data_IF_143287188207
#
_entry.id   IF_143287188207
#
_cell.length_a   1.000
_cell.length_b   1.000
_cell.length_c   1.000
_cell.angle_alpha   90.00
_cell.angle_beta   90.00
_cell.angle_gamma   90.00
#
_symmetry.space_group_name_H-M   'P 1'
#
loop_
_entity.id
_entity.type
_entity.pdbx_description
1 polymer ?
#
# COMPACT_ATOMS: atom_id res chain seq x y z
N UNK A 1 -16.74 28.53 7.13
CA UNK A 1 -15.89 29.23 8.03
C UNK A 1 -15.87 27.81 8.89
N UNK A 2 -14.49 27.58 9.36
CA UNK A 2 -13.80 26.52 10.20
C UNK A 2 -14.50 27.43 11.28
N UNK A 3 -15.07 27.03 12.28
CA UNK A 3 -15.63 27.30 13.83
C UNK A 3 -13.99 26.80 14.85
N UNK A 4 -13.04 27.85 15.28
CA UNK A 4 -12.11 27.55 15.98
C UNK A 4 -12.52 27.00 17.48
N UNK A 5 -13.70 26.79 17.83
CA UNK A 5 -13.96 25.98 18.81
C UNK A 5 -13.70 24.72 18.87
N UNK A 6 -13.59 24.29 17.97
CA UNK A 6 -12.86 22.66 18.03
C UNK A 6 -11.43 22.98 18.07
N UNK A 7 -11.05 23.20 18.79
CA UNK A 7 -9.65 22.79 19.70
C UNK A 7 -9.57 21.35 19.66
N UNK A 8 -8.67 20.58 19.23
CA UNK A 8 -8.56 19.05 19.09
C UNK A 8 -8.08 19.26 20.97
N UNK A 9 -9.07 18.36 21.51
CA UNK A 9 -9.01 17.74 22.78
C UNK A 9 -7.44 17.15 23.01
N UNK A 10 -6.34 18.07 23.55
CA UNK A 10 -5.03 17.46 23.84
C UNK A 10 -4.95 15.96 24.38
N UNK A 11 -4.57 15.11 23.15
CA UNK A 11 -4.62 13.74 23.28
C UNK A 11 -3.12 14.01 24.43
N UNK A 12 -4.16 13.31 25.63
CA UNK A 12 -3.10 12.88 26.60
C UNK A 12 -2.16 11.91 26.33
N UNK A 13 -1.69 11.71 24.98
CA UNK A 13 -0.64 10.55 25.03
C UNK A 13 0.68 11.15 25.10
N UNK A 14 1.58 10.64 25.80
CA UNK A 14 2.85 10.84 26.16
C UNK A 14 3.47 11.22 24.90
N UNK A 15 4.48 12.25 25.38
CA UNK A 15 5.36 12.42 23.74
C UNK A 15 6.15 11.17 23.85
N UNK A 16 6.85 10.71 22.99
CA UNK A 16 8.23 10.10 22.96
C UNK A 16 9.06 10.03 22.85
N UNK A 17 9.68 9.40 24.09
CA UNK A 17 10.94 9.68 24.98
C UNK A 17 12.04 10.05 24.13
N UNK A 18 12.95 10.68 24.49
CA UNK A 18 14.02 11.44 23.39
C UNK A 18 15.30 10.53 22.66
N UNK A 19 15.37 9.14 23.78
CA UNK A 19 15.69 8.30 23.62
C UNK A 19 15.82 7.79 21.79
N UNK A 20 14.52 7.66 20.94
CA UNK A 20 14.00 7.32 20.09
C UNK A 20 15.13 8.19 18.69
N UNK A 21 14.78 9.48 19.07
CA UNK A 21 15.24 10.27 18.19
C UNK A 21 16.92 10.42 18.69
N UNK A 22 17.46 10.19 19.51
CA UNK A 22 19.00 9.70 19.94
C UNK A 22 19.51 8.60 19.08
N UNK A 23 18.73 7.34 19.65
CA UNK A 23 19.09 6.17 18.36
C UNK A 23 18.96 6.19 16.89
N UNK A 24 17.88 7.15 16.50
CA UNK A 24 17.81 7.16 14.79
C UNK A 24 18.83 8.16 14.51
N UNK A 25 19.36 9.41 15.43
CA UNK A 25 20.14 9.96 15.09
C UNK A 25 22.14 9.57 15.43
N UNK A 26 21.88 8.27 16.26
CA UNK A 26 23.17 7.72 16.32
C UNK A 26 24.11 8.41 17.02
N UNK A 27 23.69 8.64 18.35
CA UNK A 27 23.99 9.61 19.27
C UNK A 27 24.43 8.91 20.52
N UNK A 28 25.41 8.21 20.20
CA UNK A 28 25.37 6.63 21.03
C UNK A 28 25.77 6.84 22.86
N UNK A 29 26.48 8.19 22.88
CA UNK A 29 26.66 8.50 24.18
C UNK A 29 25.35 9.24 24.96
N UNK A 30 24.65 10.17 24.39
CA UNK A 30 23.43 9.86 25.07
C UNK A 30 22.24 8.45 24.69
N UNK A 31 22.18 7.84 24.12
CA UNK A 31 21.68 6.50 24.13
C UNK A 31 22.25 5.72 25.72
N UNK A 32 23.30 5.73 25.38
CA UNK A 32 24.00 5.33 26.86
C UNK A 32 23.44 6.06 28.20
N UNK A 33 23.53 7.27 28.19
CA UNK A 33 23.11 8.27 29.18
C UNK A 33 21.64 7.91 29.75
N UNK A 34 20.93 7.66 28.09
CA UNK A 34 19.52 7.33 29.15
C UNK A 34 19.14 6.25 29.31
N UNK A 35 19.73 4.79 28.86
CA UNK A 35 19.90 3.61 29.48
C UNK A 35 20.57 3.47 30.67
N UNK A 36 21.35 4.43 31.24
CA UNK A 36 22.45 3.84 32.79
C UNK A 36 21.49 4.09 33.70
N UNK A 37 20.97 5.68 33.25
CA UNK A 37 19.34 5.85 34.17
C UNK A 37 18.42 5.47 33.95
N UNK A 38 17.95 4.78 33.15
CA UNK A 38 16.74 4.28 32.89
C UNK A 38 16.42 2.80 32.37
N UNK A 39 17.48 1.81 32.52
CA UNK A 39 17.28 0.64 31.92
C UNK A 39 16.36 0.25 31.07
N UNK A 40 15.00 0.74 31.40
CA UNK A 40 13.96 -0.39 31.06
C UNK A 40 13.33 0.43 29.56
N UNK A 41 14.19 1.88 29.05
CA UNK A 41 14.17 2.33 28.08
C UNK A 41 14.35 1.50 26.98
N UNK A 42 15.25 0.09 26.99
CA UNK A 42 15.98 -0.20 25.87
C UNK A 42 14.33 -0.80 25.08
N UNK A 43 13.19 -1.54 25.82
CA UNK A 43 12.01 -1.68 25.03
C UNK A 43 10.86 -0.64 24.96
N UNK A 44 11.10 0.78 25.20
CA UNK A 44 10.44 1.50 24.79
C UNK A 44 9.85 1.80 23.78
N UNK A 45 8.54 2.21 23.57
CA UNK A 45 7.61 1.85 22.27
C UNK A 45 7.53 3.39 22.08
N UNK A 46 7.54 4.06 20.97
CA UNK A 46 7.37 5.36 20.40
C UNK A 46 5.52 5.02 19.76
N UNK A 47 5.26 6.57 19.28
CA UNK A 47 3.91 6.59 19.10
C UNK A 47 3.55 6.03 17.59
N UNK A 48 4.89 5.41 16.68
CA UNK A 48 4.80 4.85 15.69
C UNK A 48 4.93 3.50 15.76
N UNK A 49 4.84 2.86 16.86
CA UNK A 49 5.10 1.75 17.63
C UNK A 49 6.74 0.73 17.34
N UNK A 50 7.06 1.82 17.10
CA UNK A 50 8.64 1.38 16.83
C UNK A 50 9.64 1.26 18.33
N UNK A 51 10.59 0.43 18.35
CA UNK A 51 11.61 0.72 19.55
C UNK A 51 12.50 1.23 19.10
N UNK A 52 13.53 1.72 20.18
CA UNK A 52 14.32 2.22 20.23
C UNK A 52 15.70 1.91 19.04
N UNK A 53 15.48 0.37 18.93
CA UNK A 53 16.99 -0.85 18.24
C UNK A 53 16.11 -0.10 16.69
N UNK A 54 14.73 0.03 16.56
CA UNK A 54 14.17 0.26 14.90
C UNK A 54 14.76 1.44 14.77
N UNK A 55 14.78 2.52 15.56
CA UNK A 55 15.33 3.79 15.22
C UNK A 55 16.50 3.72 14.86
N UNK A 56 17.31 3.05 15.61
CA UNK A 56 18.84 2.78 15.67
C UNK A 56 19.23 2.27 13.82
N UNK A 57 18.61 1.27 13.97
CA UNK A 57 18.58 0.18 12.43
C UNK A 57 18.32 1.64 11.43
N UNK A 58 17.30 2.50 11.34
CA UNK A 58 16.70 3.24 10.49
C UNK A 58 17.66 4.26 10.16
N UNK A 59 18.79 4.67 11.40
CA UNK A 59 19.74 5.73 11.55
C UNK A 59 21.08 5.40 11.12
N UNK A 60 20.92 3.89 10.45
CA UNK A 60 22.21 3.25 10.37
C UNK A 60 23.40 3.49 11.13
N UNK A 61 23.15 3.74 12.49
CA UNK A 61 24.20 3.46 13.63
C UNK A 61 24.46 2.09 14.00
N UNK A 62 25.26 1.18 13.62
CA UNK A 62 25.76 -0.22 14.44
C UNK A 62 26.30 0.55 15.53
N UNK A 63 26.73 0.92 15.90
CA UNK A 63 27.76 1.41 17.43
C UNK A 63 26.14 1.50 18.21
N UNK A 64 25.25 2.18 18.00
CA UNK A 64 24.16 2.80 19.15
C UNK A 64 22.98 1.09 18.86
N UNK A 65 22.92 -0.01 17.63
CA UNK A 65 22.14 -0.99 17.56
C UNK A 65 23.26 -1.91 17.91
N UNK A 66 24.43 -1.80 18.51
CA UNK A 66 25.42 -3.15 19.10
C UNK A 66 25.02 -2.44 20.79
N UNK A 67 25.05 -0.90 21.11
CA UNK A 67 24.66 -1.03 22.75
C UNK A 67 23.40 -1.43 22.93
N UNK A 68 22.63 -1.33 21.97
CA UNK A 68 21.10 -1.72 22.76
C UNK A 68 20.56 -3.08 22.74
N UNK A 69 21.60 -3.75 21.44
CA UNK A 69 21.44 -5.45 21.52
C UNK A 69 22.24 -5.76 22.99
N UNK A 70 23.39 -5.46 23.47
CA UNK A 70 24.09 -5.62 24.48
C UNK A 70 23.52 -5.42 26.23
N UNK A 71 22.13 -3.98 25.61
CA UNK A 71 21.32 -3.52 26.39
C UNK A 71 19.62 -4.55 26.49
N UNK A 72 20.45 -5.09 26.09
CA UNK A 72 19.29 -6.38 26.14
C UNK A 72 17.58 -6.43 25.29
N UNK A 73 17.90 -5.45 23.91
CA UNK A 73 17.13 -4.83 23.27
C UNK A 73 16.74 -6.14 22.06
N UNK A 74 15.56 -6.03 21.96
CA UNK A 74 15.07 -7.81 21.44
C UNK A 74 15.01 -7.45 20.23
N UNK A 75 16.06 -8.42 19.50
CA UNK A 75 16.01 -8.35 18.24
C UNK A 75 15.03 -8.89 17.36
N UNK A 76 14.15 -9.29 17.53
CA UNK A 76 12.74 -9.41 17.32
C UNK A 76 11.86 -9.12 17.11
N UNK A 77 12.00 -7.74 17.44
CA UNK A 77 10.76 -6.78 18.09
C UNK A 77 10.18 -6.76 16.85
N UNK A 78 9.09 -6.63 17.01
CA UNK A 78 8.10 -6.46 15.48
C UNK A 78 7.25 -4.61 15.83
N UNK A 79 7.76 -3.86 14.54
CA UNK A 79 7.19 -2.51 15.05
C UNK A 79 5.79 -2.86 14.79
N UNK A 80 4.89 -2.38 15.74
CA UNK A 80 3.46 -2.34 15.80
C UNK A 80 3.18 -1.45 14.99
N UNK A 81 1.69 -1.54 15.12
CA UNK A 81 1.05 -0.08 14.79
C UNK A 81 0.78 0.95 15.93
N UNK A 82 1.49 1.78 16.07
CA UNK A 82 1.55 2.69 16.83
C UNK A 82 -0.34 4.28 16.47
N UNK A 83 -0.08 4.22 17.49
CA UNK A 83 -0.98 5.33 17.47
C UNK A 83 -0.97 6.78 16.71
N UNK A 84 -2.05 6.25 15.58
CA UNK A 84 -1.43 7.63 14.26
C UNK A 84 -0.43 6.60 13.29
N UNK A 85 -0.67 5.25 13.27
CA UNK A 85 -0.15 5.09 12.32
C UNK A 85 -0.99 5.00 11.51
N UNK A 86 -1.17 4.99 10.06
CA UNK A 86 -2.12 4.92 9.07
C UNK A 86 -2.12 3.37 8.82
N UNK A 87 -3.14 3.05 9.27
CA UNK A 87 -3.55 1.56 8.89
C UNK A 87 -2.70 1.29 7.04
N UNK A 88 -2.73 0.26 7.15
CA UNK A 88 -2.36 -0.29 5.47
C UNK A 88 -0.94 1.25 4.98
N UNK A 89 -0.37 1.43 6.02
CA UNK A 89 1.38 1.93 5.57
C UNK A 89 2.44 2.09 6.50
N UNK A 90 1.76 1.46 7.72
CA UNK A 90 3.12 1.70 8.74
C UNK A 90 3.68 0.08 8.70
N UNK A 91 4.46 -0.06 8.60
CA UNK A 91 5.75 -1.26 8.82
C UNK A 91 5.58 -2.18 9.63
N UNK A 92 3.59 -2.80 10.30
CA UNK A 92 3.53 -3.36 10.50
C UNK A 92 4.02 -4.65 10.15
N UNK A 93 4.60 -5.32 11.61
CA UNK A 93 5.34 -6.73 11.38
C UNK A 93 6.57 -6.77 11.31
N UNK A 94 7.14 -5.53 11.05
CA UNK A 94 9.17 -5.17 10.46
C UNK A 94 9.85 -5.66 11.85
N UNK A 95 10.82 -6.53 11.16
CA UNK A 95 11.91 -6.91 12.43
C UNK A 95 12.83 -5.80 12.02
N UNK A 96 13.92 -5.55 13.49
CA UNK A 96 14.89 -4.69 12.94
C UNK A 96 15.75 -4.98 11.26
N UNK A 97 15.94 -6.30 11.33
CA UNK A 97 16.54 -7.14 10.26
C UNK A 97 15.70 -6.53 8.77
N UNK A 98 14.15 -6.25 9.11
CA UNK A 98 13.70 -5.75 8.01
C UNK A 98 14.02 -4.76 7.22
N UNK A 99 14.18 -3.80 8.30
CA UNK A 99 14.51 -2.60 8.01
C UNK A 99 15.86 -1.91 7.65
N UNK A 100 17.05 -2.90 7.78
CA UNK A 100 18.34 -3.12 7.61
C UNK A 100 18.45 -3.46 6.42
N UNK A 101 17.40 -4.16 5.76
CA UNK A 101 17.90 -5.04 4.38
C UNK A 101 16.80 -3.71 3.29
N UNK A 102 15.85 -3.60 3.26
CA UNK A 102 15.13 -2.85 2.57
C UNK A 102 14.98 -1.40 3.04
N UNK A 103 15.49 -1.07 3.94
CA UNK A 103 15.14 0.45 4.85
C UNK A 103 14.17 0.68 5.85
N UNK A 104 13.89 2.01 6.48
CA UNK A 104 13.16 1.89 7.31
C UNK A 104 12.27 2.49 6.59
N UNK A 105 10.75 2.44 7.12
CA UNK A 105 9.58 3.42 6.64
C UNK A 105 10.03 4.31 5.49
N UNK A 106 9.93 3.91 4.01
CA UNK A 106 10.06 5.13 3.10
C UNK A 106 8.75 5.62 3.38
N UNK A 107 8.77 7.16 4.16
CA UNK A 107 7.93 7.81 3.94
C UNK A 107 7.63 7.54 3.10
N UNK A 108 6.68 7.12 2.64
CA UNK A 108 5.68 7.06 1.69
C UNK A 108 5.39 8.00 1.16
N UNK A 109 5.84 8.34 -0.13
CA UNK A 109 5.67 10.57 0.25
C UNK A 109 3.76 10.49 0.65
N UNK A 110 3.80 10.67 1.81
CA UNK A 110 2.92 11.23 1.78
C UNK A 110 1.78 11.90 0.54
N UNK A 111 2.58 12.14 -0.36
CA UNK A 111 1.85 12.67 -1.62
C UNK A 111 1.43 11.94 -2.27
N UNK A 112 1.19 10.90 -2.21
CA UNK A 112 0.43 9.66 -3.02
C UNK A 112 -0.88 9.20 -2.53
N UNK A 113 -1.23 10.08 -1.51
CA UNK A 113 -2.25 9.93 -0.37
C UNK A 113 -3.00 11.01 -0.05
N UNK A 114 -2.21 12.08 -0.07
CA UNK A 114 -2.44 13.55 0.60
C UNK A 114 -2.65 14.25 -0.62
N UNK A 115 -2.42 14.10 -2.11
CA UNK A 115 -2.39 14.26 -3.74
C UNK A 115 -4.08 14.46 -3.75
N UNK A 116 -5.02 13.04 -3.06
CA UNK A 116 -6.13 12.83 -2.89
C UNK A 116 -6.88 13.76 -2.53
N UNK A 117 -6.14 14.84 -1.76
CA UNK A 117 -7.17 15.72 -0.77
C UNK A 117 -6.97 17.38 -1.67
N UNK A 118 -5.88 17.46 -2.50
CA UNK A 118 -5.72 18.71 -3.11
C UNK A 118 -4.52 18.94 -4.52
N UNK A 119 -4.93 19.10 -5.53
CA UNK A 119 -3.76 18.68 -6.61
C UNK A 119 -3.35 19.84 -6.88
N UNK A 120 -3.00 20.72 -5.73
CA UNK A 120 -2.24 22.38 -6.11
C UNK A 120 -0.90 21.65 -5.08
N UNK A 121 -1.40 20.58 -4.26
CA UNK A 121 -0.12 20.44 -3.36
C UNK A 121 1.17 19.24 -3.44
N UNK A 122 0.95 18.72 -4.64
CA UNK A 122 1.64 18.49 -6.09
C UNK A 122 2.82 19.23 -6.49
N UNK A 123 2.34 20.40 -6.64
CA UNK A 123 3.46 20.98 -7.71
C UNK A 123 4.09 21.47 -6.70
N UNK A 124 3.79 22.21 -5.88
CA UNK A 124 4.38 22.82 -4.56
C UNK A 124 5.55 22.19 -3.88
N UNK A 125 5.34 20.71 -3.72
CA UNK A 125 5.96 19.67 -3.07
C UNK A 125 7.06 18.77 -3.64
N UNK A 126 6.93 19.28 -5.02
CA UNK A 126 8.28 18.74 -5.98
C UNK A 126 9.03 19.58 -6.26
N UNK A 127 9.05 21.07 -5.63
CA UNK A 127 10.16 22.52 -5.82
C UNK A 127 10.78 22.61 -4.27
N UNK A 128 10.54 21.78 -3.36
CA UNK A 128 10.69 22.16 -2.07
C UNK A 128 11.24 21.12 -0.94
N UNK A 129 12.46 20.18 -1.60
CA UNK A 129 13.41 20.02 -0.92
C UNK A 129 15.04 19.26 -1.65
N UNK A 130 15.61 20.52 -1.33
CA UNK A 130 17.08 20.10 -1.82
C UNK A 130 17.48 19.74 -0.20
N UNK A 131 18.35 18.31 -0.46
CA UNK A 131 18.77 18.13 0.35
C UNK A 131 19.29 16.59 1.42
N UNK A 132 17.85 16.29 1.21
CA UNK A 132 17.28 14.88 2.32
C UNK A 132 18.40 13.81 1.01
N UNK A 133 19.06 12.61 1.96
CA UNK A 133 19.38 11.66 0.81
C UNK A 133 18.23 11.14 0.32
N UNK A 134 17.59 10.61 -0.99
CA UNK A 134 17.15 9.83 -1.49
C UNK A 134 17.53 8.54 -0.91
N UNK A 135 17.45 7.94 0.47
CA UNK A 135 17.58 6.39 0.37
C UNK A 135 16.55 5.81 -0.44
N UNK A 136 16.86 5.97 -1.85
CA UNK A 136 16.78 5.15 -2.99
C UNK A 136 17.17 3.67 -2.45
N UNK A 137 16.87 3.00 -2.20
CA UNK A 137 16.81 1.36 -1.91
C UNK A 137 18.28 0.82 -2.16
N UNK A 138 18.70 1.09 -1.10
CA UNK A 138 19.61 -0.10 -0.79
C UNK A 138 19.78 -0.41 1.02
N UNK A 139 18.73 -1.28 1.44
CA UNK A 139 19.34 -1.61 2.96
C UNK A 139 20.82 -1.44 2.94
N UNK A 140 21.13 -1.23 4.52
CA UNK A 140 22.57 -0.95 5.14
C UNK A 140 23.21 -3.22 5.65
N UNK A 141 23.18 -3.10 4.30
CA UNK A 141 23.96 -4.48 4.53
C UNK A 141 24.87 -5.02 5.47
N UNK A 142 25.80 -3.83 5.94
CA UNK A 142 26.62 -3.92 7.15
C UNK A 142 25.53 -4.27 8.20
N UNK A 143 24.84 -3.24 8.83
CA UNK A 143 23.91 -3.82 9.38
C UNK A 143 22.83 -5.11 9.68
N UNK A 144 22.63 -5.76 8.77
CA UNK A 144 21.76 -6.98 8.14
C UNK A 144 22.96 -7.91 8.63
N UNK A 145 24.06 -8.21 8.45
CA UNK A 145 25.29 -9.14 9.21
C UNK A 145 25.43 -9.11 10.53
N UNK A 146 25.37 -7.70 10.83
CA UNK A 146 25.95 -7.46 12.26
C UNK A 146 24.32 -7.88 13.23
N UNK A 147 23.48 -7.42 12.37
CA UNK A 147 21.66 -8.27 13.18
C UNK A 147 21.81 -9.83 12.67
N UNK A 148 22.26 -10.37 12.10
CA UNK A 148 22.11 -11.53 11.73
C UNK A 148 23.44 -12.30 12.71
N UNK A 149 24.51 -11.91 12.45
CA UNK A 149 25.53 -12.40 13.52
C UNK A 149 25.35 -12.39 15.12
N UNK A 150 24.14 -11.49 15.37
CA UNK A 150 23.27 -11.49 16.32
C UNK A 150 22.47 -12.36 16.79
N UNK A 151 21.95 -13.01 15.92
CA UNK A 151 20.74 -13.92 16.27
C UNK A 151 19.54 -13.71 15.74
N UNK A 152 19.44 -12.49 14.59
CA UNK A 152 18.16 -12.07 13.85
C UNK A 152 17.57 -13.08 13.00
N UNK A 153 16.56 -13.41 12.40
CA UNK A 153 16.07 -14.33 11.39
C UNK A 153 16.74 -14.17 10.19
N UNK A 154 17.42 -15.43 9.77
CA UNK A 154 17.55 -15.11 8.44
C UNK A 154 17.51 -17.03 7.56
N UNK A 155 16.15 -16.19 6.87
CA UNK A 155 15.43 -17.00 6.20
C UNK A 155 16.40 -17.02 4.51
N UNK A 156 15.12 -17.83 3.76
CA UNK A 156 15.56 -17.76 2.22
C UNK A 156 15.19 -16.40 1.70
N UNK A 157 14.23 -15.69 2.15
CA UNK A 157 13.65 -14.22 1.70
C UNK A 157 15.09 -13.21 2.05
N UNK A 158 15.77 -13.07 3.27
CA UNK A 158 16.59 -12.71 3.55
C UNK A 158 18.02 -13.45 2.72
N UNK A 159 18.38 -14.58 2.74
CA UNK A 159 19.52 -14.77 2.08
C UNK A 159 19.49 -14.37 0.61
N UNK A 160 18.24 -14.31 0.04
CA UNK A 160 17.94 -13.61 -1.38
C UNK A 160 18.62 -12.63 -1.41
N UNK A 161 17.87 -11.80 -0.88
CA UNK A 161 18.14 -10.04 -0.92
C UNK A 161 19.36 -10.02 -0.86
N UNK A 162 20.32 -10.30 0.43
CA UNK A 162 21.49 -10.33 0.66
C UNK A 162 22.64 -10.83 -0.57
N UNK A 163 22.19 -11.73 -1.30
CA UNK A 163 23.14 -12.20 -2.40
C UNK A 163 23.58 -13.50 -2.22
N UNK A 164 23.23 -14.14 -1.26
CA UNK A 164 23.96 -15.20 -0.71
C UNK A 164 23.93 -16.78 -1.39
N UNK A 165 23.79 -16.72 -2.37
CA UNK A 165 23.89 -17.80 -3.40
C UNK A 165 24.16 -19.45 -2.79
N UNK A 166 24.63 -19.30 -1.87
CA UNK A 166 25.52 -20.52 -0.99
C UNK A 166 24.57 -20.84 0.01
N UNK A 167 23.87 -20.10 0.74
CA UNK A 167 22.69 -19.88 1.62
C UNK A 167 21.50 -20.36 1.14
N UNK A 168 21.25 -19.72 0.03
CA UNK A 168 19.67 -20.16 -1.14
C UNK A 168 19.69 -21.57 -1.04
N UNK A 169 20.65 -21.88 -1.95
CA UNK A 169 20.99 -23.29 -2.75
C UNK A 169 20.54 -24.15 -1.44
N UNK A 170 21.51 -23.81 -0.10
CA UNK A 170 21.61 -25.25 1.07
C UNK A 170 20.14 -25.05 1.62
N UNK A 171 19.54 -23.62 1.48
CA UNK A 171 18.01 -23.88 2.39
C UNK A 171 17.29 -24.91 1.46
N UNK A 172 17.24 -24.76 -0.02
CA UNK A 172 16.46 -24.95 -0.82
C UNK A 172 16.67 -26.81 -1.02
N UNK A 173 18.52 -27.27 -0.63
CA UNK A 173 18.47 -29.05 -0.77
C UNK A 173 17.64 -29.35 0.07
N UNK A 174 17.77 -28.74 1.60
CA UNK A 174 17.51 -28.95 2.63
C UNK A 174 15.92 -29.60 2.90
N UNK A 175 15.37 -27.86 2.07
CA UNK A 175 14.11 -28.34 2.17
C UNK A 175 13.02 -27.11 0.71
N UNK A 176 12.77 -28.21 0.06
CA UNK A 176 12.45 -27.38 -0.83
C UNK A 176 11.32 -26.72 -0.89
N UNK A 177 10.00 -27.20 -0.39
CA UNK A 177 8.66 -26.26 -0.08
C UNK A 177 9.22 -25.45 0.24
N UNK A 178 10.52 -24.63 1.15
CA UNK A 178 10.76 -23.00 1.26
C UNK A 178 10.46 -22.07 0.18
N UNK A 179 10.60 -22.87 -1.16
CA UNK A 179 10.44 -22.35 -2.26
C UNK A 179 9.31 -20.92 -2.49
N UNK A 180 8.09 -21.39 -2.00
CA UNK A 180 6.96 -20.55 -1.94
C UNK A 180 7.00 -19.99 -0.01
N UNK A 181 8.01 -19.90 0.16
CA UNK A 181 7.72 -19.12 1.53
C UNK A 181 7.73 -17.52 1.85
N UNK A 182 6.96 -17.26 2.10
CA UNK A 182 6.45 -16.11 2.63
C UNK A 182 6.92 -15.70 4.21
N UNK A 183 7.49 -14.23 3.89
CA UNK A 183 7.69 -13.43 5.58
C UNK A 183 6.38 -13.36 6.09
N UNK A 184 6.44 -12.39 7.45
CA UNK A 184 5.54 -11.92 8.12
C UNK A 184 5.37 -10.61 7.70
N UNK A 185 6.45 -10.05 6.70
CA UNK A 185 5.92 -8.54 5.99
C UNK A 185 5.77 -9.12 4.30
N UNK A 186 5.17 -10.05 4.19
CA UNK A 186 4.59 -10.38 3.06
C UNK A 186 5.61 -10.63 2.03
N UNK A 187 6.95 -10.59 2.25
CA UNK A 187 7.36 -10.75 0.57
C UNK A 187 8.45 -12.07 0.57
N UNK A 188 8.64 -12.01 -0.44
CA UNK A 188 8.89 -13.38 -0.99
C UNK A 188 10.50 -14.11 -1.86
N UNK A 189 11.20 -14.75 -1.75
CA UNK A 189 12.43 -14.92 -2.22
C UNK A 189 12.43 -14.56 -3.53
N UNK A 190 11.61 -14.93 -4.28
CA UNK A 190 11.94 -14.77 -5.89
C UNK A 190 11.78 -12.59 -6.02
N UNK A 191 10.88 -12.13 -5.42
CA UNK A 191 10.30 -10.93 -5.67
C UNK A 191 11.14 -10.32 -4.49
N UNK A 192 11.96 -10.69 -3.55
CA UNK A 192 13.15 -9.72 -2.87
C UNK A 192 14.26 -9.94 -3.60
N UNK A 193 14.54 -11.27 -4.66
CA UNK A 193 16.01 -11.44 -5.23
C UNK A 193 16.00 -10.27 -6.62
N UNK A 194 14.56 -9.73 -6.81
CA UNK A 194 14.70 -9.25 -8.01
C UNK A 194 14.45 -8.00 -7.79
N UNK A 195 14.00 -7.30 -7.03
CA UNK A 195 14.22 -6.11 -6.43
C UNK A 195 15.30 -5.49 -6.29
N UNK A 196 16.40 -6.49 -5.44
CA UNK A 196 17.73 -6.19 -5.61
C UNK A 196 18.82 -6.42 -6.75
N UNK A 197 18.67 -7.32 -7.51
CA UNK A 197 19.00 -6.95 -8.63
C UNK A 197 19.66 -8.44 -8.86
N UNK A 198 19.25 -9.64 -8.11
CA UNK A 198 20.20 -11.04 -8.09
C UNK A 198 19.90 -12.01 -8.55
N UNK A 199 20.62 -11.60 -10.24
CA UNK A 199 20.11 -12.57 -11.19
C UNK A 199 20.39 -13.97 -11.39
N UNK A 200 21.40 -14.52 -10.60
CA UNK A 200 21.41 -15.75 -10.42
C UNK A 200 21.09 -16.25 -8.84
N UNK A 201 20.32 -15.48 -8.19
CA UNK A 201 19.55 -16.10 -7.76
C UNK A 201 18.05 -16.31 -7.85
N UNK A 202 17.44 -15.39 -8.74
CA UNK A 202 16.17 -15.29 -9.50
C UNK A 202 16.21 -16.82 -10.37
N UNK A 203 17.65 -16.53 -11.36
CA UNK A 203 17.69 -17.92 -11.66
C UNK A 203 17.75 -19.14 -11.09
N UNK A 204 18.44 -19.57 -9.96
CA UNK A 204 18.22 -20.65 -9.05
C UNK A 204 16.80 -20.87 -8.27
N UNK A 205 16.09 -19.69 -8.20
CA UNK A 205 14.88 -20.24 -7.94
C UNK A 205 13.98 -20.15 -8.62
N UNK A 206 13.86 -20.24 -9.87
CA UNK A 206 13.40 -20.31 -11.10
C UNK A 206 13.26 -21.85 -11.43
N UNK A 207 14.48 -21.96 -11.35
CA UNK A 207 14.61 -23.49 -11.82
C UNK A 207 14.34 -24.66 -10.70
N UNK A 208 14.05 -24.13 -9.50
CA UNK A 208 13.88 -24.92 -8.68
C UNK A 208 12.13 -24.50 -8.53
N UNK A 209 11.50 -23.82 -9.54
CA UNK A 209 10.28 -24.28 -9.22
C UNK A 209 9.43 -22.89 -9.10
N UNK A 210 10.18 -21.63 -8.36
CA UNK A 210 9.56 -20.23 -8.11
C UNK A 210 8.38 -20.47 -9.13
N UNK A 211 7.10 -19.72 -8.71
CA UNK A 211 6.28 -19.21 -9.94
C UNK A 211 6.65 -17.51 -9.82
N UNK A 212 6.93 -16.73 -10.72
CA UNK A 212 6.91 -15.67 -10.94
C UNK A 212 5.68 -14.36 -10.61
N UNK A 213 4.46 -15.61 -10.57
CA UNK A 213 2.87 -15.14 -10.97
C UNK A 213 2.51 -14.73 -9.28
N UNK A 214 2.97 -15.41 -8.11
CA UNK A 214 2.73 -15.06 -6.78
C UNK A 214 3.00 -13.99 -6.28
N UNK A 215 1.89 -13.24 -5.87
CA UNK A 215 1.82 -12.36 -4.89
C UNK A 215 2.70 -12.36 -3.59
N UNK A 216 3.31 -11.04 -3.29
CA UNK A 216 4.15 -10.56 -2.03
C UNK A 216 2.84 -10.76 -1.09
N UNK A 217 1.94 -9.87 -1.47
CA UNK A 217 1.09 -10.09 -0.08
C UNK A 217 -0.35 -10.64 -1.17
N UNK A 218 -1.19 -11.04 0.34
CA UNK A 218 -2.82 -11.38 -0.26
C UNK A 218 -3.42 -9.97 -1.75
N UNK A 219 -3.34 -9.01 -1.34
CA UNK A 219 -3.73 -7.44 -1.57
C UNK A 219 -2.69 -6.81 -2.87
N UNK A 220 -1.80 -7.46 -2.77
CA UNK A 220 -0.79 -7.26 -3.80
C UNK A 220 -1.09 -8.09 -4.79
N UNK A 221 -1.74 -7.41 -5.99
CA UNK A 221 -1.71 -8.59 -6.85
C UNK A 221 -0.56 -9.23 -7.42
N UNK A 222 -0.59 -10.07 -9.02
CA UNK A 222 0.41 -10.90 -9.09
C UNK A 222 1.80 -9.85 -9.65
N UNK A 223 2.81 -10.31 -9.68
CA UNK A 223 3.88 -10.09 -10.97
C UNK A 223 4.85 -8.59 -9.75
N UNK A 224 5.04 -8.65 -8.77
CA UNK A 224 5.82 -8.51 -7.87
C UNK A 224 7.58 -7.94 -8.45
N UNK A 225 8.02 -9.59 -9.03
CA UNK A 225 9.88 -9.15 -9.62
C UNK A 225 9.49 -9.21 -10.93
N UNK A 226 8.30 -9.10 -11.36
CA UNK A 226 8.83 -8.31 -13.12
C UNK A 226 8.72 -7.17 -12.65
N UNK A 227 7.81 -6.43 -11.99
CA UNK A 227 7.37 -4.79 -11.92
C UNK A 227 9.08 -4.27 -11.13
N UNK A 228 9.35 -5.00 -10.12
CA UNK A 228 10.57 -4.35 -9.84
C UNK A 228 11.88 -4.92 -10.61
N UNK A 229 12.04 -5.39 -11.15
CA UNK A 229 13.44 -5.81 -12.78
C UNK A 229 13.26 -4.76 -13.41
N UNK A 230 11.40 -4.83 -13.77
CA UNK A 230 11.22 -3.45 -15.08
C UNK A 230 11.56 -2.12 -14.36
N UNK A 231 11.15 -1.73 -12.89
CA UNK A 231 11.53 -0.19 -12.63
C UNK A 231 13.10 -0.30 -12.61
N UNK A 232 13.98 -0.99 -12.21
CA UNK A 232 15.19 -1.07 -12.05
C UNK A 232 15.72 -0.46 -13.30
N UNK A 233 15.34 -1.35 -14.62
CA UNK A 233 15.63 -1.05 -15.54
C UNK A 233 16.78 -2.51 -16.29
N UNK A 234 16.49 -3.77 -15.50
CA UNK A 234 17.40 -4.99 -15.48
C UNK A 234 16.50 -5.91 -16.67
N UNK A 235 16.82 -5.43 -18.27
CA UNK A 235 16.34 -6.09 -19.45
C UNK A 235 16.67 -7.55 -19.14
N UNK A 236 17.75 -8.00 -18.81
CA UNK A 236 17.82 -9.53 -18.65
C UNK A 236 16.79 -10.41 -17.64
N UNK A 237 17.62 -9.90 -16.55
CA UNK A 237 16.14 -9.91 -15.51
C UNK A 237 14.48 -9.98 -15.93
N UNK A 238 14.30 -9.23 -16.81
CA UNK A 238 12.86 -9.26 -17.55
C UNK A 238 12.60 -10.12 -18.44
N UNK A 239 13.70 -10.25 -18.93
CA UNK A 239 13.71 -11.27 -20.42
C UNK A 239 13.49 -12.90 -19.70
N UNK A 240 14.45 -12.90 -18.63
CA UNK A 240 14.27 -14.46 -17.80
C UNK A 240 13.44 -14.40 -17.16
N UNK A 241 12.59 -12.94 -16.64
CA UNK A 241 11.04 -13.48 -15.69
C UNK A 241 10.33 -13.57 -16.49
N UNK A 242 10.05 -13.07 -18.03
CA UNK A 242 9.51 -13.79 -19.25
C UNK A 242 8.96 -14.91 -19.41
N UNK A 243 10.29 -15.20 -19.61
CA UNK A 243 10.73 -17.04 -20.06
C UNK A 243 9.75 -17.77 -19.27
N UNK A 244 9.89 -17.62 -18.02
CA UNK A 244 9.25 -18.00 -17.10
C UNK A 244 7.71 -18.50 -17.31
N UNK A 245 7.21 -17.13 -17.89
CA UNK A 245 5.87 -17.04 -17.72
C UNK A 245 5.84 -16.29 -16.65
N UNK A 246 6.09 -14.49 -16.24
CA UNK A 246 5.47 -13.75 -15.06
C UNK A 246 4.88 -12.99 -16.12
N UNK A 247 3.64 -12.55 -15.71
CA UNK A 247 2.51 -11.78 -16.13
C UNK A 247 2.95 -10.37 -15.92
N UNK A 248 2.86 -9.74 -17.20
CA UNK A 248 3.45 -8.15 -17.89
C UNK A 248 2.06 -7.27 -17.56
N UNK A 249 1.06 -8.00 -16.96
CA UNK A 249 -0.15 -7.22 -16.68
C UNK A 249 -0.51 -7.63 -15.15
N UNK A 250 0.48 -8.55 -14.14
CA UNK A 250 0.18 -8.49 -12.93
C UNK A 250 0.16 -7.10 -12.05
N UNK A 251 -0.47 -6.66 -11.34
CA UNK A 251 -0.46 -5.48 -10.38
C UNK A 251 0.07 -5.49 -9.30
N UNK A 252 0.94 -4.42 -9.16
CA UNK A 252 1.40 -3.97 -7.58
C UNK A 252 0.82 -2.99 -6.98
N UNK A 253 -0.02 -3.52 -6.15
CA UNK A 253 -0.83 -2.32 -5.50
C UNK A 253 -0.47 -0.47 -5.59
N UNK A 254 -0.98 -0.12 -5.48
CA UNK A 254 -0.67 1.55 -6.17
C UNK A 254 -0.01 1.94 -7.05
N UNK A 255 1.18 0.89 -7.44
CA UNK A 255 2.09 1.10 -8.33
C UNK A 255 2.02 0.57 -9.81
N UNK A 256 0.96 0.13 -10.37
CA UNK A 256 0.32 -0.49 -12.16
C UNK A 256 1.15 -1.21 -11.95
N UNK A 257 1.14 -2.34 -13.27
CA UNK A 257 1.95 -3.27 -13.87
C UNK A 257 3.63 -2.81 -13.97
N UNK A 258 4.02 -4.32 -14.57
CA UNK A 258 5.51 -4.00 -15.33
C UNK A 258 6.04 -2.93 -16.35
N UNK A 259 4.51 -2.79 -17.02
CA UNK A 259 4.82 -2.00 -18.72
C UNK A 259 5.29 -0.20 -17.84
N UNK A 260 3.73 -0.16 -16.41
CA UNK A 260 4.01 1.40 -16.46
C UNK A 260 5.29 1.27 -15.18
N UNK A 261 6.10 0.69 -14.64
CA UNK A 261 7.27 0.27 -13.82
C UNK A 261 8.30 0.80 -14.86
N UNK A 262 8.13 0.20 -16.06
CA UNK A 262 9.23 -0.10 -17.39
C UNK A 262 10.11 1.59 -17.41
N UNK A 263 11.57 1.27 -16.68
CA UNK A 263 12.58 2.45 -16.95
C UNK A 263 12.93 3.17 -18.31
N UNK A 264 12.92 2.11 -19.35
CA UNK A 264 13.16 2.49 -20.22
C UNK A 264 12.12 2.20 -21.77
N UNK A 265 12.25 2.62 -22.71
CA UNK A 265 11.31 2.29 -23.94
C UNK A 265 11.72 1.04 -24.25
N UNK A 266 12.89 0.80 -24.62
CA UNK A 266 13.01 -0.70 -24.19
C UNK A 266 12.34 -1.90 -23.84
N UNK A 267 12.58 -1.72 -22.49
CA UNK A 267 11.93 -2.68 -21.27
C UNK A 267 10.25 -2.47 -21.87
N UNK A 268 9.40 -1.32 -22.14
CA UNK A 268 8.62 -1.30 -22.80
C UNK A 268 7.51 -2.00 -23.31
N UNK A 269 9.09 -2.49 -24.79
CA UNK A 269 8.28 -2.61 -26.09
C UNK A 269 8.95 -4.06 -25.59
N UNK A 270 9.36 -4.60 -25.03
CA UNK A 270 9.40 -5.98 -24.49
C UNK A 270 8.85 -6.70 -24.05
N UNK A 271 8.00 -5.82 -22.59
CA UNK A 271 7.07 -6.19 -21.80
C UNK A 271 5.62 -6.33 -22.78
N UNK A 272 5.80 -4.99 -23.74
CA UNK A 272 4.48 -5.11 -24.86
C UNK A 272 3.95 -6.05 -25.89
N UNK A 273 5.42 -6.86 -26.06
CA UNK A 273 5.84 -7.47 -27.15
C UNK A 273 5.47 -8.84 -26.76
N UNK A 274 5.05 -9.47 -25.08
CA UNK A 274 5.01 -10.16 -24.18
C UNK A 274 3.45 -10.05 -23.67
N UNK A 275 2.35 -9.20 -24.60
CA UNK A 275 0.69 -8.90 -24.10
C UNK A 275 0.73 -7.67 -23.10
N UNK A 276 2.11 -7.13 -22.81
CA UNK A 276 1.68 -6.13 -21.63
C UNK A 276 0.93 -4.96 -22.23
N UNK A 277 0.52 -4.12 -21.69
CA UNK A 277 -0.45 -2.99 -21.57
C UNK A 277 -0.37 -1.67 -20.04
N UNK A 278 -0.19 -0.54 -20.98
CA UNK A 278 -0.59 0.45 -20.24
C UNK A 278 -1.53 1.01 -18.75
N UNK A 279 -1.44 1.10 -17.96
CA UNK A 279 -2.24 0.41 -17.11
C UNK A 279 -3.34 1.53 -17.14
N UNK A 280 -4.77 1.93 -17.60
CA UNK A 280 -5.52 2.67 -17.61
C UNK A 280 -6.03 3.79 -16.95
N UNK A 281 -5.82 2.94 -15.28
CA UNK A 281 -5.59 3.42 -14.03
C UNK A 281 -4.10 4.48 -13.81
N UNK A 282 -3.32 4.64 -14.37
CA UNK A 282 -2.09 5.00 -14.02
C UNK A 282 -2.30 6.28 -14.95
N UNK A 283 -2.74 5.90 -16.02
CA UNK A 283 -2.78 6.89 -17.16
C UNK A 283 -3.21 8.10 -16.59
N UNK A 284 -4.69 8.21 -16.11
CA UNK A 284 -5.78 8.85 -15.88
C UNK A 284 -5.25 9.90 -14.42
N UNK A 285 -4.53 9.25 -13.96
CA UNK A 285 -3.18 9.97 -13.01
C UNK A 285 -2.33 10.71 -13.27
N UNK A 286 -2.14 10.59 -14.62
CA UNK A 286 -0.74 11.01 -16.00
C UNK A 286 -2.15 12.33 -16.58
N UNK A 287 -2.77 12.07 -16.52
CA UNK A 287 -3.73 12.79 -17.46
C UNK A 287 -3.92 12.30 -18.69
N UNK A 288 -3.31 11.33 -18.81
CA UNK A 288 -3.31 10.80 -20.63
C UNK A 288 -5.00 10.57 -21.19
N UNK A 289 -5.97 11.31 -20.92
CA UNK A 289 -6.91 11.09 -21.41
C UNK A 289 -7.40 9.94 -22.33
N UNK A 290 -6.73 10.53 -23.58
CA UNK A 290 -6.70 9.60 -24.70
C UNK A 290 -6.18 8.96 -25.09
N UNK A 291 -5.10 8.55 -24.33
CA UNK A 291 -4.37 6.88 -24.33
C UNK A 291 -5.16 6.16 -23.55
N UNK A 292 -5.73 6.64 -22.21
CA UNK A 292 -7.23 5.88 -21.58
C UNK A 292 -8.19 5.23 -22.62
N UNK A 293 -8.61 6.21 -22.63
CA UNK A 293 -9.31 6.51 -24.38
C UNK A 293 -9.39 5.04 -25.17
N UNK A 294 -7.78 5.13 -25.73
CA UNK A 294 -7.24 4.11 -26.85
C UNK A 294 -7.22 2.48 -26.31
N UNK A 295 -6.64 2.55 -25.26
CA UNK A 295 -6.64 1.42 -24.25
C UNK A 295 -7.76 0.50 -24.08
N UNK A 296 -8.82 1.37 -23.49
CA UNK A 296 -10.00 0.40 -22.75
C UNK A 296 -11.26 0.05 -23.99
N UNK A 297 -10.72 0.89 -25.18
CA UNK A 297 -11.49 0.82 -26.47
C UNK A 297 -10.76 -0.43 -27.29
N UNK A 298 -9.90 -0.69 -27.24
CA UNK A 298 -9.01 -1.35 -28.07
C UNK A 298 -9.01 -2.84 -26.62
N UNK A 299 -8.98 -3.02 -25.56
CA UNK A 299 -8.82 -3.90 -24.50
C UNK A 299 -9.93 -3.74 -23.25
N UNK A 300 -11.52 -3.56 -23.77
CA UNK A 300 -12.57 -3.08 -23.00
C UNK A 300 -12.38 -3.97 -21.14
N UNK A 301 -11.60 -5.12 -21.19
CA UNK A 301 -11.15 -5.52 -20.02
C UNK A 301 -10.06 -4.65 -19.14
N UNK A 302 -9.62 -3.98 -19.52
CA UNK A 302 -8.16 -3.17 -18.73
C UNK A 302 -9.18 -2.15 -18.34
N UNK A 303 -10.45 -1.74 -18.42
CA UNK A 303 -11.24 -0.60 -17.81
C UNK A 303 -11.24 -1.46 -16.62
N UNK A 304 -11.51 -2.78 -16.16
CA UNK A 304 -11.23 -3.29 -14.53
C UNK A 304 -9.61 -3.22 -13.91
N UNK A 305 -8.71 -2.53 -14.65
CA UNK A 305 -7.36 -3.35 -14.45
C UNK A 305 -7.12 -1.83 -13.02
N UNK A 306 -6.15 -2.13 -12.47
CA UNK A 306 -5.87 -1.63 -11.47
C UNK A 306 -7.33 -1.02 -10.11
N UNK A 307 -6.32 -0.42 -9.20
CA UNK A 307 -7.13 -0.67 -7.79
C UNK A 307 -9.15 0.15 -7.99
N UNK A 308 -9.47 -0.38 -7.84
CA UNK A 308 -10.98 -0.38 -8.72
C UNK A 308 -10.86 0.08 -9.60
N UNK A 309 -10.57 -0.07 -11.09
CA UNK A 309 -10.55 -0.18 -12.13
C UNK A 309 -10.40 1.64 -12.52
N UNK A 310 -10.51 1.84 -13.80
CA UNK A 310 -10.52 3.24 -14.48
C UNK A 310 -11.68 4.36 -13.99
N UNK A 311 -12.66 4.38 -13.87
CA UNK A 311 -13.59 4.79 -13.34
C UNK A 311 -13.39 4.99 -11.62
N UNK A 312 -12.96 4.18 -10.84
CA UNK A 312 -12.29 5.15 -9.49
C UNK A 312 -11.55 6.40 -10.00
N UNK A 313 -10.21 6.10 -10.47
CA UNK A 313 -9.28 7.52 -10.48
C UNK A 313 -9.75 8.46 -11.17
N UNK A 314 -11.00 8.11 -12.43
CA UNK A 314 -11.48 8.97 -12.75
C UNK A 314 -12.76 9.93 -11.74
N UNK A 315 -13.32 9.26 -11.07
CA UNK A 315 -13.88 10.37 -10.19
C UNK A 315 -12.95 10.94 -9.13
N UNK A 316 -12.01 10.09 -8.61
CA UNK A 316 -10.54 10.93 -7.16
C UNK A 316 -9.93 11.81 -8.22
N UNK A 317 -9.71 11.57 -8.94
CA UNK A 317 -8.68 12.81 -9.73
C UNK A 317 -9.95 13.23 -10.23
N UNK A 318 -11.51 13.94 -10.32
CA UNK A 318 -12.21 14.62 -10.85
C UNK A 318 -12.25 15.11 -12.35
N UNK A 319 -11.91 14.02 -13.38
CA UNK A 319 -11.75 13.84 -14.56
C UNK A 319 -13.29 13.56 -15.07
N UNK A 320 -13.92 14.73 -14.84
CA UNK A 320 -15.50 14.83 -15.64
C UNK A 320 -15.28 14.19 -17.32
N UNK A 321 -15.01 14.86 -18.16
CA UNK A 321 -14.69 14.76 -19.13
C UNK A 321 -14.48 13.68 -19.82
N UNK A 322 -13.56 12.59 -19.38
CA UNK A 322 -13.17 11.54 -19.50
C UNK A 322 -13.81 10.64 -18.69
N UNK A 323 -15.06 10.59 -17.70
CA UNK A 323 -15.89 9.99 -17.46
C UNK A 323 -16.87 9.69 -18.18
N UNK A 324 -17.36 11.19 -18.88
CA UNK A 324 -18.61 11.15 -19.98
C UNK A 324 -18.17 10.38 -21.23
N UNK A 325 -17.01 10.29 -21.38
CA UNK A 325 -16.21 9.89 -22.51
C UNK A 325 -16.35 8.00 -22.75
N UNK A 326 -16.02 7.64 -21.35
CA UNK A 326 -16.50 6.57 -20.83
C UNK A 326 -17.60 6.07 -20.78
N UNK A 327 -18.58 6.64 -20.39
CA UNK A 327 -19.99 6.29 -20.36
C UNK A 327 -20.71 6.08 -21.79
N UNK A 328 -20.58 7.45 -22.66
CA UNK A 328 -20.94 7.36 -23.69
C UNK A 328 -19.76 6.58 -24.96
N UNK A 329 -19.15 5.85 -24.41
CA UNK A 329 -18.22 4.04 -25.15
C UNK A 329 -18.85 3.18 -24.36
N UNK A 330 -19.96 3.17 -23.43
CA UNK A 330 -20.73 2.29 -23.04
C UNK A 330 -19.95 1.55 -21.51
N UNK A 331 -19.41 2.45 -20.69
CA UNK A 331 -18.41 1.56 -19.71
C UNK A 331 -18.89 2.17 -18.70
N UNK A 332 -19.24 0.96 -17.72
CA UNK A 332 -19.62 0.75 -16.40
C UNK A 332 -18.84 1.13 -15.52
N UNK A 333 -19.24 1.67 -14.34
CA UNK A 333 -18.50 1.38 -13.28
C UNK A 333 -18.41 -0.54 -12.55
N UNK A 334 -17.70 -0.91 -12.65
CA UNK A 334 -17.68 -2.33 -12.12
C UNK A 334 -17.96 -2.81 -10.38
N UNK A 335 -18.59 -3.44 -9.72
CA UNK A 335 -18.58 -3.69 -8.34
C UNK A 335 -17.66 -4.03 -7.72
N UNK A 336 -17.43 -5.42 -8.79
CA UNK A 336 -15.82 -6.05 -8.37
C UNK A 336 -14.42 -5.11 -7.78
N UNK A 337 -14.41 -3.44 -8.56
CA UNK A 337 -13.39 -3.02 -8.68
C UNK A 337 -13.12 -3.03 -7.12
N UNK A 338 -13.04 -3.80 -6.14
CA UNK A 338 -12.84 -4.07 -4.97
C UNK A 338 -12.44 -2.33 -3.86
N UNK A 339 -12.88 -2.13 -2.81
CA UNK A 339 -12.70 -1.36 -1.41
C UNK A 339 -12.26 -0.05 -2.52
N UNK A 340 -13.00 0.36 -3.59
CA UNK A 340 -12.85 1.72 -4.40
C UNK A 340 -13.98 2.56 -4.21
N UNK A 341 -14.72 2.03 -3.67
CA UNK A 341 -16.91 2.85 -3.87
C UNK A 341 -16.54 3.94 -2.86
N UNK A 342 -16.07 4.02 -1.78
CA UNK A 342 -15.56 4.87 -0.75
C UNK A 342 -15.27 6.00 -1.72
N UNK A 343 -14.56 6.08 -2.52
CA UNK A 343 -14.00 7.13 -3.43
C UNK A 343 -15.72 8.08 -3.98
N UNK A 344 -16.14 7.07 -4.58
CA UNK A 344 -17.60 7.49 -5.64
C UNK A 344 -18.27 8.76 -4.31
N UNK A 345 -18.46 8.01 -3.41
CA UNK A 345 -18.98 8.93 -2.53
C UNK A 345 -18.28 9.75 -1.60
N UNK A 346 -17.14 10.44 -1.93
CA UNK A 346 -16.66 11.84 -1.49
C UNK A 346 -16.70 12.63 -2.60
N UNK A 347 -17.53 12.68 -3.39
CA UNK A 347 -17.77 13.45 -5.29
C UNK A 347 -18.99 13.40 -5.34
N UNK A 348 -19.99 14.06 -4.46
CA UNK A 348 -21.68 13.72 -4.82
C UNK A 348 -21.93 14.03 -6.14
N UNK A 349 -21.67 15.33 -6.51
CA UNK A 349 -21.74 15.59 -8.32
C UNK A 349 -21.51 14.90 -8.98
N UNK A 350 -20.29 13.97 -9.00
CA UNK A 350 -20.08 12.99 -10.07
C UNK A 350 -20.70 11.77 -9.89
N UNK A 351 -20.80 11.54 -8.87
CA UNK A 351 -21.97 9.94 -8.42
C UNK A 351 -23.07 10.56 -8.95
N UNK A 352 -23.76 11.80 -9.13
CA UNK A 352 -25.25 11.79 -9.27
C UNK A 352 -25.49 11.55 -10.78
N UNK A 353 -24.58 12.60 -11.60
CA UNK A 353 -23.99 12.18 -13.18
C UNK A 353 -23.59 10.47 -13.56
N UNK A 354 -23.17 9.42 -12.67
CA UNK A 354 -22.81 8.30 -13.01
C UNK A 354 -24.52 7.83 -12.91
N UNK A 355 -25.21 7.96 -11.59
CA UNK A 355 -26.18 7.48 -11.53
C UNK A 355 -27.32 7.91 -12.88
N UNK A 356 -27.46 9.32 -13.04
CA UNK A 356 -28.33 9.83 -14.31
C UNK A 356 -27.86 8.77 -15.60
N UNK A 357 -26.62 8.64 -15.91
CA UNK A 357 -26.29 8.55 -16.88
C UNK A 357 -25.98 6.53 -16.97
N UNK A 358 -26.77 6.06 -15.72
CA UNK A 358 -27.03 4.66 -15.98
C UNK A 358 -25.36 4.09 -15.67
N UNK A 359 -24.43 4.34 -15.22
CA UNK A 359 -23.13 4.14 -15.53
C UNK A 359 -22.95 3.18 -13.85
N UNK A 360 -23.60 3.74 -13.01
CA UNK A 360 -23.75 2.96 -11.72
C UNK A 360 -24.81 2.50 -11.24
N UNK A 361 -25.04 1.39 -10.61
CA UNK A 361 -26.44 0.88 -10.28
C UNK A 361 -26.16 1.22 -8.62
N UNK A 362 -27.69 1.79 -8.35
CA UNK A 362 -27.34 2.01 -6.70
C UNK A 362 -27.60 0.88 -5.79
N UNK A 363 -27.74 -0.27 -6.00
CA UNK A 363 -27.96 -1.59 -5.46
C UNK A 363 -27.15 -2.45 -5.49
N UNK A 364 -26.22 -2.25 -6.65
CA UNK A 364 -24.96 -3.22 -7.10
C UNK A 364 -23.78 -3.52 -5.47
N UNK A 365 -24.06 -4.84 -4.95
CA UNK A 365 -23.05 -5.17 -3.62
C UNK A 365 -21.65 -5.43 -4.46
N UNK A 366 -20.84 -5.69 -3.62
CA UNK A 366 -19.49 -5.72 -3.37
C UNK A 366 -19.90 -7.82 -3.39
N UNK A 367 -18.73 -8.50 -3.12
CA UNK A 367 -18.39 -9.73 -2.76
C UNK A 367 -19.38 -10.05 -1.46
N UNK A 368 -18.93 -9.31 -0.41
CA UNK A 368 -19.78 -9.44 0.66
C UNK A 368 -20.89 -9.28 1.08
N UNK A 369 -21.77 -8.38 -0.04
CA UNK A 369 -22.99 -8.03 0.14
C UNK A 369 -22.92 -6.02 0.20
N UNK A 370 -21.72 -6.37 0.81
CA UNK A 370 -21.65 -4.27 0.99
C UNK A 370 -22.55 -3.46 -0.22
N UNK A 371 -23.19 -2.86 -0.11
CA UNK A 371 -23.86 -1.62 -1.24
C UNK A 371 -23.44 -0.22 -0.29
N UNK A 372 -23.07 0.95 -1.23
CA UNK A 372 -22.81 1.88 -1.61
C UNK A 372 -23.25 2.36 -0.11
N UNK A 373 -24.99 2.12 0.61
CA UNK A 373 -25.40 2.52 1.57
C UNK A 373 -24.85 2.36 2.63
N UNK A 374 -24.16 0.83 2.68
CA UNK A 374 -23.38 0.56 3.74
C UNK A 374 -22.20 1.26 4.19
N UNK A 375 -21.52 1.37 2.64
CA UNK A 375 -20.47 2.14 2.99
C UNK A 375 -20.14 3.39 3.77
N UNK A 376 -21.35 4.24 3.39
CA UNK A 376 -21.96 5.64 3.89
C UNK A 376 -22.10 5.68 5.46
N UNK A 377 -22.12 3.98 6.01
CA UNK A 377 -22.56 3.95 7.40
C UNK A 377 -21.59 3.42 8.26
N UNK A 378 -20.21 3.22 7.74
CA UNK A 378 -19.27 3.16 7.93
C UNK A 378 -18.46 3.75 8.60
N UNK A 379 -17.15 4.14 9.63
CA UNK A 379 -16.29 5.04 10.00
C UNK A 379 -14.35 4.47 9.47
N UNK A 380 -13.69 5.37 8.67
CA UNK A 380 -12.69 5.10 8.21
C UNK A 380 -11.74 4.21 9.56
N UNK A 381 -11.00 3.28 9.30
CA UNK A 381 -9.87 2.74 10.55
C UNK A 381 -9.45 3.82 11.27
N UNK A 382 -9.46 5.19 11.16
CA UNK A 382 -9.48 6.59 12.12
C UNK A 382 -10.57 6.53 12.41
N UNK A 383 -11.65 6.22 12.47
CA UNK A 383 -12.83 6.60 13.17
C UNK A 383 -13.41 8.19 12.55
N UNK A 384 -12.80 8.30 10.93
CA UNK A 384 -13.35 9.58 10.19
C UNK A 384 -14.56 9.11 9.67
N UNK A 385 -15.71 9.60 9.25
CA UNK A 385 -16.73 9.82 8.31
C UNK A 385 -16.44 10.56 7.55
N UNK A 386 -17.52 10.07 6.02
CA UNK A 386 -17.71 10.89 5.17
C UNK A 386 -18.48 12.50 5.43
N UNK A 387 -17.77 13.25 4.80
CA UNK A 387 -18.40 14.71 4.76
C UNK A 387 -19.83 15.16 4.41
N UNK A 388 -19.96 13.90 3.06
CA UNK A 388 -21.22 14.09 2.30
C UNK A 388 -22.39 13.18 2.38
N UNK A 389 -22.14 12.20 3.86
CA UNK A 389 -22.97 11.20 3.34
C UNK A 389 -24.55 10.91 3.47
N UNK A 390 -24.86 11.97 4.09
CA UNK A 390 -26.32 12.63 4.10
C UNK A 390 -26.69 12.92 2.68
N UNK A 391 -25.92 13.56 1.69
CA UNK A 391 -25.94 13.75 0.61
C UNK A 391 -25.49 12.54 -0.36
N UNK A 392 -24.74 11.83 -0.26
CA UNK A 392 -24.52 10.96 -1.00
C UNK A 392 -25.89 10.07 -1.02
N UNK A 393 -26.53 9.23 0.33
CA UNK A 393 -27.25 8.45 0.80
C UNK A 393 -28.71 9.41 0.19
N UNK A 394 -29.13 10.63 -0.05
CA UNK A 394 -30.07 11.01 -0.57
C UNK A 394 -29.94 10.33 -2.20
N UNK A 395 -28.93 11.10 -2.94
CA UNK A 395 -28.72 10.92 -4.09
C UNK A 395 -28.75 9.17 -4.11
N UNK A 396 -28.56 8.50 -3.67
CA UNK A 396 -28.42 6.88 -4.26
C UNK A 396 -30.02 6.46 -3.73
N UNK A 397 -30.65 7.03 -2.74
CA UNK A 397 -32.11 6.64 -2.56
C UNK A 397 -32.68 7.54 -3.52
N UNK A 398 -32.74 8.32 -4.05
CA UNK A 398 -33.16 9.12 -5.41
C UNK A 398 -33.32 8.50 -6.89
N UNK A 399 -32.21 7.81 -6.84
CA UNK A 399 -31.76 6.74 -7.96
C UNK A 399 -32.15 5.32 -8.24
N UNK A 400 -32.79 4.92 -6.33
CA UNK A 400 -33.51 3.75 -6.26
C UNK A 400 -32.45 2.72 -5.12
N UNK A 401 -31.80 3.49 -4.61
CA UNK A 401 -30.72 2.31 -3.60
C UNK A 401 -32.08 1.70 -2.79
N UNK A 402 -31.84 0.84 -2.35
CA UNK A 402 -33.26 -0.19 -1.28
C UNK A 402 -32.40 0.29 -0.42
N UNK A 403 -33.26 1.05 0.58
CA UNK A 403 -32.67 1.82 1.68
C UNK A 403 -32.58 0.52 3.18
N UNK A 404 -32.50 -0.28 2.68
CA UNK A 404 -32.01 -1.63 3.81
C UNK A 404 -31.58 -3.37 3.13
N UNK A 405 -30.80 -2.74 2.33
CA UNK A 405 -29.94 -4.02 1.55
C UNK A 405 -29.27 -4.60 3.17
N UNK A 406 -29.16 -6.07 2.77
CA UNK A 406 -28.60 -6.85 3.79
C UNK A 406 -27.23 -7.13 2.70
N UNK A 407 -26.10 -7.16 4.06
CA UNK A 407 -25.15 -8.09 4.04
C UNK A 407 -24.80 -9.52 3.99
N UNK A 408 -23.53 -10.08 3.39
CA UNK A 408 -23.86 -11.57 3.56
C UNK A 408 -23.96 -12.46 5.53
N UNK A 409 -23.56 -11.10 6.13
CA UNK A 409 -24.25 -11.51 7.80
C UNK A 409 -25.64 -11.28 8.21
N UNK A 410 -26.23 -10.37 7.04
CA UNK A 410 -27.60 -10.30 7.13
C UNK A 410 -27.69 -8.27 8.24
N UNK A 411 -27.07 -7.36 7.99
CA UNK A 411 -26.43 -6.31 8.59
C UNK A 411 -27.11 -5.65 7.13
N UNK A 412 -27.91 -4.41 7.88
CA UNK A 412 -28.10 -2.95 6.94
C UNK A 412 -27.19 -2.42 7.47
N UNK A 413 -27.77 -1.60 6.48
CA UNK A 413 -27.01 0.07 6.77
C UNK A 413 -27.54 0.98 7.60
N UNK A 414 -28.47 0.67 8.28
CA UNK A 414 -28.50 1.06 9.54
C UNK A 414 -28.18 0.08 10.73
N UNK A 415 -28.33 -0.61 10.48
CA UNK A 415 -27.28 -1.96 11.63
C UNK A 415 -26.01 -1.15 11.99
N UNK A 416 -25.43 -1.10 10.89
CA UNK A 416 -24.02 -1.05 10.48
C UNK A 416 -24.14 1.21 11.29
N UNK A 417 -25.04 2.07 10.89
CA UNK A 417 -24.15 3.54 11.49
C UNK A 417 -24.56 3.29 12.51
N UNK A 418 -25.33 2.08 13.55
CA UNK A 418 -25.60 2.03 14.78
C UNK A 418 -24.59 1.58 15.55
N UNK A 419 -24.16 0.17 14.66
CA UNK A 419 -22.41 0.11 15.58
C UNK A 419 -21.37 0.95 15.54
N UNK A 420 -21.30 2.00 14.34
CA UNK A 420 -20.46 3.22 14.45
C UNK A 420 -20.70 4.23 15.28
N UNK A 421 -21.87 4.06 15.98
CA UNK A 421 -22.42 5.73 16.38
C UNK A 421 -22.64 7.11 15.66
N UNK A 422 -23.57 6.41 13.92
CA UNK A 422 -23.24 7.55 13.28
C UNK A 422 -25.02 7.82 13.11
N UNK A 423 -25.26 8.69 14.50
CA UNK A 423 -26.46 9.12 14.38
C UNK A 423 -27.49 10.06 13.60
N UNK A 424 -27.17 10.70 13.00
CA UNK A 424 -27.24 11.75 11.33
C UNK A 424 -28.03 10.42 10.57
N UNK A 425 -26.56 9.73 10.18
CA UNK A 425 -27.24 8.85 9.11
C UNK A 425 -27.77 7.97 8.94
N UNK A 426 -28.29 7.66 10.24
CA UNK A 426 -29.03 6.67 10.89
C UNK A 426 -30.75 7.40 11.10
N UNK A 427 -30.45 8.54 11.40
CA UNK A 427 -31.80 9.28 11.44
C UNK A 427 -31.97 9.34 10.41
N UNK A 428 -31.45 9.52 9.48
CA UNK A 428 -31.89 9.90 7.94
C UNK A 428 -32.00 9.06 7.08
N UNK A 429 -31.86 7.67 7.16
CA UNK A 429 -32.34 6.15 6.60
C UNK A 429 -33.56 5.81 6.94
N UNK A 430 -33.65 5.88 8.66
CA UNK A 430 -35.04 5.35 9.22
C UNK A 430 -36.31 6.43 8.60
N UNK A 431 -35.88 7.78 8.58
CA UNK A 431 -36.89 8.48 8.32
C UNK A 431 -37.00 8.45 6.50
N UNK A 432 -36.58 7.63 5.75
CA UNK A 432 -37.00 7.20 4.39
C UNK A 432 -37.29 5.48 4.60
N UNK A 433 -37.80 5.02 5.78
CA UNK A 433 -38.33 3.48 5.69
C UNK A 433 -37.14 2.65 5.70
N UNK A 434 -36.09 3.25 5.88
CA UNK A 434 -34.83 2.10 6.27
C UNK A 434 -34.85 1.29 7.88
N UNK A 435 -34.73 0.02 7.78
CA UNK A 435 -35.10 -0.77 9.31
C UNK A 435 -33.57 -1.40 9.75
#
# INVERSE_FOLDING_TARGET
>A
MIDPSRRLVPSTVPEDHPIHDAAEAGELARVRAFLDQQPSLVHDINRAGGHPLHRAVIGGSADVVTLLLDRGADIHAIHGAGVGSFEGYAPQDKQPIDLAIWGGPRQAPLSRWRCYANGLTWLLWRRWRPGRPTWAGHGNVTLARLLIGRGATYDLTVASALNDLAAVRSMLDADPSRISEQRPDDRRPLSAAAEFGRLDIVHLLLERGADPTWPDADWSERGAALHAAAGRGDREMVELLLKHHADPNGFVNASGNAVCAAKTPEIRQLLEAHGGFLDPYDLVWKGEDDEVMRIVTERPETALAGCGGVFTAVVTCGRRKLMHRLLDAGFKVHPQAGGCHSYLLERPDMLRELLARGGLDPNYPTVDGVTLLHELCHKDSRGRTMDHRTECAAILLEFGADPSPKDTHGETPVMWATTHALTDIAGFLKARGAT
#
